data_IF_949097052742
#
_entry.id   IF_949097052742
#
_cell.length_a   1.000
_cell.length_b   1.000
_cell.length_c   1.000
_cell.angle_alpha   90.00
_cell.angle_beta   90.00
_cell.angle_gamma   90.00
#
_symmetry.space_group_name_H-M   'P 1'
#
loop_
_entity.id
_entity.type
_entity.pdbx_description
1 polymer ?
#
# COMPACT_ATOMS: atom_id res chain seq x y z
N UNK A 1 -14.98 1.77 12.45
CA UNK A 1 -15.05 1.68 11.12
C UNK A 1 -13.32 1.96 11.15
N UNK A 2 -12.39 0.79 9.71
CA UNK A 2 -11.42 0.56 9.69
C UNK A 2 -11.15 0.44 8.66
N UNK A 3 -9.46 0.64 8.02
CA UNK A 3 -9.44 0.36 7.00
C UNK A 3 -7.86 -0.41 6.94
N UNK A 4 -7.86 -1.23 5.66
CA UNK A 4 -6.55 -1.73 5.65
C UNK A 4 -6.16 -1.26 4.06
N UNK A 5 -4.74 -0.41 4.25
CA UNK A 5 -4.52 -0.14 2.80
C UNK A 5 -3.56 -1.12 1.94
N UNK A 6 -2.93 -1.96 2.91
CA UNK A 6 -2.01 -2.84 2.60
C UNK A 6 -1.94 -4.48 3.32
N UNK A 7 -2.32 -5.32 2.74
CA UNK A 7 -2.03 -6.69 3.98
C UNK A 7 -2.03 -7.49 2.82
N UNK A 8 -1.45 -8.79 3.53
CA UNK A 8 -1.30 -10.36 2.93
C UNK A 8 -2.50 -11.03 2.97
N UNK A 9 -3.75 -11.00 2.44
CA UNK A 9 -5.11 -12.11 2.79
C UNK A 9 -5.19 -13.65 2.00
N UNK A 10 -3.56 -13.69 0.80
CA UNK A 10 -3.44 -15.29 0.51
C UNK A 10 -4.34 -16.33 1.13
N UNK A 11 -3.72 -16.17 1.94
CA UNK A 11 -3.99 -17.87 3.20
C UNK A 11 -5.29 -17.41 4.44
N UNK A 12 -5.51 -16.17 4.16
CA UNK A 12 -6.95 -15.96 5.03
C UNK A 12 -8.53 -17.04 4.86
N UNK A 13 -8.58 -17.46 5.98
CA UNK A 13 -9.77 -18.23 6.01
C UNK A 13 -11.48 -17.19 5.77
N UNK A 14 -12.02 -17.61 5.39
CA UNK A 14 -13.69 -16.98 5.49
C UNK A 14 -13.81 -16.43 6.84
N UNK A 15 -13.33 -17.57 8.02
CA UNK A 15 -13.37 -17.14 9.51
C UNK A 15 -12.37 -15.71 9.93
N UNK A 16 -11.42 -15.90 9.25
CA UNK A 16 -10.38 -14.94 9.21
C UNK A 16 -10.87 -13.37 8.49
N UNK A 17 -11.54 -13.51 7.37
CA UNK A 17 -12.50 -12.14 6.82
C UNK A 17 -13.54 -11.99 7.89
N UNK A 18 -14.60 -13.00 8.47
CA UNK A 18 -15.39 -12.34 9.34
C UNK A 18 -14.59 -11.78 10.63
N UNK A 19 -13.86 -12.29 11.38
CA UNK A 19 -13.14 -11.27 12.52
C UNK A 19 -12.98 -10.32 12.41
N UNK A 20 -11.97 -9.87 10.52
CA UNK A 20 -11.83 -8.62 9.94
C UNK A 20 -13.01 -7.48 10.03
N UNK A 21 -14.69 -8.05 9.47
CA UNK A 21 -15.51 -7.64 9.18
C UNK A 21 -16.38 -7.10 10.99
N UNK A 22 -16.17 -8.32 11.69
CA UNK A 22 -16.64 -8.15 13.29
C UNK A 22 -15.48 -7.08 14.08
N UNK A 23 -14.20 -6.81 13.54
CA UNK A 23 -13.74 -5.75 14.02
C UNK A 23 -13.83 -4.24 13.87
N UNK A 24 -15.10 -4.26 12.65
CA UNK A 24 -15.17 -2.99 12.23
C UNK A 24 -14.24 -2.40 10.72
N UNK A 25 -13.67 -3.60 9.89
CA UNK A 25 -13.19 -3.29 9.13
C UNK A 25 -13.97 -3.23 7.65
N UNK A 26 -14.05 -2.47 7.16
CA UNK A 26 -15.04 -1.97 6.20
C UNK A 26 -14.45 -2.32 4.42
N UNK A 27 -13.08 -2.44 4.42
CA UNK A 27 -11.90 -2.18 2.86
C UNK A 27 -11.26 -2.38 3.64
N UNK A 28 -10.08 -3.63 2.80
CA UNK A 28 -8.95 -3.66 3.07
C UNK A 28 -8.37 -4.54 1.39
N UNK A 29 -7.51 -3.54 1.45
CA UNK A 29 -6.66 -4.17 -0.13
C UNK A 29 -5.38 -5.00 0.14
N UNK A 30 -5.57 -6.12 -0.37
CA UNK A 30 -4.78 -7.26 -0.51
C UNK A 30 -3.58 -6.98 -1.89
N UNK A 31 -2.37 -7.47 -1.12
CA UNK A 31 -1.27 -7.25 -2.69
C UNK A 31 -1.69 -8.63 -3.64
N UNK A 32 -1.38 -8.78 -4.92
CA UNK A 32 -0.99 -9.87 -5.40
C UNK A 32 0.68 -10.00 -5.57
N UNK A 33 1.25 -10.53 -5.43
CA UNK A 33 2.84 -10.98 -5.54
C UNK A 33 3.29 -11.33 -7.15
N UNK A 34 2.22 -12.23 -7.45
CA UNK A 34 3.16 -13.03 -8.90
C UNK A 34 1.54 -13.21 -9.45
N UNK A 35 1.12 -13.49 -10.97
CA UNK A 35 -0.32 -13.90 -11.54
C UNK A 35 -0.81 -14.50 -10.67
N UNK A 36 -0.61 -15.56 -9.96
CA UNK A 36 -1.33 -16.81 -9.85
C UNK A 36 -1.90 -15.97 -8.47
N UNK A 37 -1.12 -15.73 -7.54
CA UNK A 37 -1.98 -14.89 -6.35
C UNK A 37 -2.66 -13.94 -6.45
N UNK A 38 -2.48 -13.29 -7.38
CA UNK A 38 -3.37 -11.96 -7.93
C UNK A 38 -4.77 -12.84 -8.31
N UNK A 39 -4.91 -13.50 -9.28
CA UNK A 39 -5.93 -13.84 -9.29
C UNK A 39 -6.93 -14.77 -8.34
N UNK A 40 -5.73 -15.28 -7.46
CA UNK A 40 -7.03 -16.11 -6.00
C UNK A 40 -7.39 -14.84 -5.58
N UNK A 41 -6.65 -13.71 -5.32
CA UNK A 41 -6.70 -12.50 -4.48
C UNK A 41 -8.56 -11.87 -4.97
N UNK A 42 -8.45 -12.53 -6.70
CA UNK A 42 -9.75 -11.30 -7.20
C UNK A 42 -10.44 -12.44 -7.37
N UNK A 43 -10.44 -13.70 -7.12
CA UNK A 43 -11.29 -14.76 -6.58
C UNK A 43 -12.21 -14.92 -5.48
N UNK A 44 -11.44 -14.43 -4.07
CA UNK A 44 -11.55 -13.94 -2.89
C UNK A 44 -12.50 -12.90 -2.84
N UNK A 45 -11.58 -11.73 -3.54
CA UNK A 45 -12.68 -10.34 -3.55
C UNK A 45 -14.45 -10.33 -4.26
N UNK A 46 -14.34 -10.94 -5.12
CA UNK A 46 -15.48 -11.63 -5.26
C UNK A 46 -16.57 -12.09 -4.53
N UNK A 47 -15.92 -12.56 -3.31
CA UNK A 47 -16.60 -13.19 -2.20
C UNK A 47 -16.90 -12.54 -0.89
N UNK A 48 -16.35 -11.68 -1.24
CA UNK A 48 -15.91 -10.40 0.34
C UNK A 48 -15.83 -9.28 -0.17
N UNK A 49 -16.86 -8.46 -0.26
CA UNK A 49 -17.03 -7.31 -0.37
C UNK A 49 -16.12 -6.31 0.27
N UNK A 50 -15.72 -6.51 1.52
CA UNK A 50 -14.98 -5.89 2.27
C UNK A 50 -13.37 -6.06 1.41
N UNK A 51 -13.14 -6.74 0.56
CA UNK A 51 -11.06 -6.90 0.04
C UNK A 51 -11.55 -6.39 -1.37
N UNK A 52 -10.94 -5.50 -1.36
CA UNK A 52 -10.32 -5.32 -3.07
C UNK A 52 -8.66 -5.67 -3.27
N UNK A 53 -8.09 -5.66 -4.25
CA UNK A 53 -6.98 -6.15 -5.08
C UNK A 53 -6.13 -5.23 -5.67
N UNK A 54 -5.07 -5.29 -5.17
CA UNK A 54 -3.98 -4.28 -5.74
C UNK A 54 -2.94 -4.82 -6.99
N UNK A 55 -2.51 -4.66 -8.06
CA UNK A 55 -1.44 -5.89 -8.83
C UNK A 55 -0.32 -4.59 -9.62
N UNK A 56 0.28 -5.88 -9.02
CA UNK A 56 1.89 -5.05 -8.91
C UNK A 56 2.80 -6.08 -9.30
N UNK A 57 4.46 -5.69 -9.79
CA UNK A 57 5.58 -6.39 -9.63
C UNK A 57 6.26 -5.41 -8.26
N UNK A 58 6.35 -6.25 -7.23
CA UNK A 58 7.74 -5.87 -6.26
C UNK A 58 8.89 -5.63 -6.75
N UNK A 59 9.40 -4.53 -6.06
CA UNK A 59 11.22 -4.38 -6.25
C UNK A 59 11.93 -5.46 -6.08
N UNK A 60 11.86 -6.78 -5.31
CA UNK A 60 12.41 -7.60 -5.81
C UNK A 60 12.77 -8.31 -6.60
N UNK A 61 11.30 -8.14 -7.86
CA UNK A 61 11.05 -9.13 -9.04
C UNK A 61 11.04 -8.18 -9.72
N UNK A 62 11.37 -7.25 -9.99
CA UNK A 62 11.43 -5.74 -10.94
C UNK A 62 11.97 -6.41 -12.12
N UNK A 63 12.55 -6.84 -12.28
CA UNK A 63 13.05 -7.94 -13.82
C UNK A 63 11.89 -8.67 -14.43
N UNK A 64 10.83 -9.03 -13.58
CA UNK A 64 9.71 -9.72 -14.39
C UNK A 64 8.90 -8.64 -14.59
N UNK A 65 8.99 -7.97 -14.67
CA UNK A 65 7.95 -6.59 -15.06
C UNK A 65 8.49 -6.49 -17.11
N UNK A 66 7.54 -6.75 -17.90
CA UNK A 66 8.10 -7.06 -19.24
C UNK A 66 6.44 -6.17 -19.62
N UNK A 67 6.39 -6.46 -21.07
CA UNK A 67 5.26 -6.32 -22.01
C UNK A 67 4.30 -7.04 -21.41
N UNK A 68 4.67 -8.54 -21.52
CA UNK A 68 3.70 -9.52 -20.97
C UNK A 68 3.06 -9.64 -20.07
N UNK A 69 3.96 -9.25 -19.07
CA UNK A 69 3.50 -8.84 -17.18
C UNK A 69 2.51 -7.51 -17.62
N UNK A 70 2.82 -6.74 -18.47
CA UNK A 70 2.03 -5.00 -18.25
C UNK A 70 0.93 -5.63 -18.75
N UNK A 71 0.29 -6.19 -20.03
CA UNK A 71 -0.52 -6.70 -20.65
C UNK A 71 -1.38 -7.84 -19.65
N UNK A 72 -1.26 -7.98 -19.07
CA UNK A 72 -1.40 -9.74 -18.01
C UNK A 72 -2.05 -8.61 -17.19
N UNK A 73 -1.12 -7.55 -16.74
CA UNK A 73 -1.89 -6.48 -15.09
C UNK A 73 -3.22 -5.88 -16.36
N UNK A 74 -2.93 -5.37 -16.96
CA UNK A 74 -4.03 -4.37 -17.86
C UNK A 74 -5.65 -5.19 -17.81
N UNK A 75 -5.18 -6.32 -18.48
CA UNK A 75 -6.23 -7.72 -18.36
C UNK A 75 -7.19 -8.02 -17.24
N UNK A 76 -6.30 -8.46 -16.20
CA UNK A 76 -6.60 -8.31 -14.57
C UNK A 76 -7.52 -7.26 -14.37
N UNK A 77 -6.99 -5.83 -14.21
CA UNK A 77 -7.09 -4.66 -14.15
C UNK A 77 -8.76 -4.45 -14.32
N UNK A 78 -9.65 -5.32 -15.55
CA UNK A 78 -10.60 -5.36 -15.80
C UNK A 78 -11.53 -5.84 -14.65
N UNK A 79 -10.90 -6.23 -13.84
CA UNK A 79 -12.00 -7.01 -12.56
C UNK A 79 -12.46 -5.51 -11.70
N UNK A 80 -13.50 -5.50 -11.24
CA UNK A 80 -13.78 -4.38 -10.80
C UNK A 80 -13.43 -4.52 -9.04
N UNK A 81 -12.78 -5.49 -8.86
CA UNK A 81 -11.56 -6.15 -7.71
C UNK A 81 -10.80 -5.33 -7.43
N UNK A 82 -10.17 -5.32 -8.15
CA UNK A 82 -9.36 -4.42 -9.16
C UNK A 82 -8.82 -2.87 -8.32
N UNK A 83 -8.28 -2.63 -7.56
CA UNK A 83 -8.60 -0.87 -7.43
C UNK A 83 -7.18 -0.22 -7.11
N UNK A 84 -5.94 -1.03 -7.43
CA UNK A 84 -4.90 0.06 -7.09
C UNK A 84 -3.82 -0.75 -8.15
N UNK A 85 -2.50 -0.33 -8.35
CA UNK A 85 -1.48 -0.64 -9.01
C UNK A 85 -0.67 -0.81 -7.97
N UNK A 86 0.37 -2.19 -7.50
CA UNK A 86 0.90 -2.07 -6.43
C UNK A 86 0.98 -3.78 -5.88
N UNK A 87 1.85 -4.24 -4.92
CA UNK A 87 3.13 -3.24 -4.58
C UNK A 87 4.40 -3.04 -5.77
N UNK A 88 4.54 -1.84 -5.97
CA UNK A 88 5.85 -1.55 -7.12
C UNK A 88 6.50 -0.85 -6.10
N UNK A 89 7.22 -0.39 -6.80
CA UNK A 89 8.50 0.62 -6.04
C UNK A 89 9.72 0.52 -5.69
N UNK A 90 10.80 0.67 -4.69
CA UNK A 90 12.27 0.69 -4.76
C UNK A 90 12.52 0.19 -3.59
N UNK A 91 13.15 -1.14 -3.38
CA UNK A 91 14.10 -1.73 -2.00
C UNK A 91 15.38 -1.59 -2.68
N UNK A 92 16.76 -1.21 -2.14
CA UNK A 92 17.74 -1.12 -2.00
C UNK A 92 18.17 -2.02 -0.87
N UNK A 93 17.69 -2.58 -0.32
CA UNK A 93 18.17 -3.16 0.96
C UNK A 93 18.67 -4.76 1.10
N UNK A 94 17.93 -5.39 -0.59
CA UNK A 94 17.93 -7.22 -0.57
C UNK A 94 16.67 -7.45 -0.30
N UNK A 95 16.94 -8.77 -1.18
CA UNK A 95 15.27 -9.62 -0.58
C UNK A 95 15.26 -10.18 -0.18
N UNK A 96 14.44 -10.83 0.93
CA UNK A 96 14.05 -11.69 2.20
C UNK A 96 13.59 -12.57 0.83
N UNK A 97 14.63 -14.01 1.58
CA UNK A 97 14.30 -15.68 1.17
C UNK A 97 12.73 -15.58 1.79
N UNK A 98 12.91 -16.98 1.62
CA UNK A 98 11.53 -17.73 2.09
C UNK A 98 11.90 -18.36 3.69
N UNK A 99 13.03 -18.22 3.96
CA UNK A 99 12.88 -17.93 5.59
C UNK A 99 13.35 -17.08 6.24
N UNK A 100 12.93 -15.70 5.73
CA UNK A 100 12.54 -14.47 6.05
C UNK A 100 14.15 -13.71 5.89
N UNK A 101 15.18 -14.34 5.83
CA UNK A 101 16.57 -13.85 5.67
C UNK A 101 17.18 -13.41 4.75
N UNK A 102 17.76 -12.04 4.87
CA UNK A 102 17.70 -10.93 4.06
C UNK A 102 18.93 -11.81 3.19
N UNK A 103 18.84 -11.46 1.88
CA UNK A 103 19.55 -11.26 1.17
C UNK A 103 20.68 -10.37 0.72
N UNK A 104 21.79 -10.28 0.62
CA UNK A 104 22.81 -8.91 0.08
C UNK A 104 22.37 -9.29 -1.74
N UNK A 105 22.34 -10.00 -2.31
CA UNK A 105 21.82 -9.60 -3.97
C UNK A 105 20.44 -9.14 -3.56
N UNK A 106 20.36 -8.33 -4.55
CA UNK A 106 18.82 -7.10 -5.19
C UNK A 106 19.00 -7.10 -6.87
N UNK A 107 17.95 -6.59 -7.58
CA UNK A 107 17.51 -6.48 -8.84
C UNK A 107 17.90 -5.04 -9.28
N UNK A 108 18.72 -5.12 -9.95
CA UNK A 108 19.40 -3.44 -10.24
C UNK A 108 19.15 -2.25 -10.51
N UNK A 109 18.94 -1.32 -9.43
CA UNK A 109 18.76 -0.40 -9.27
C UNK A 109 17.87 0.08 -10.51
N UNK A 110 18.59 0.46 -11.38
CA UNK A 110 17.86 1.13 -12.95
C UNK A 110 16.96 0.37 -13.36
N UNK A 111 17.19 -0.97 -13.66
CA UNK A 111 16.04 -2.50 -12.99
C UNK A 111 14.65 -1.65 -12.54
N UNK A 112 15.01 -1.77 -11.44
CA UNK A 112 13.59 -1.29 -10.22
C UNK A 112 12.98 -0.05 -10.47
N UNK A 113 14.23 1.35 -11.13
CA UNK A 113 13.51 2.47 -11.43
C UNK A 113 12.91 2.32 -12.71
N UNK A 114 13.38 1.64 -13.58
CA UNK A 114 12.60 1.52 -15.36
C UNK A 114 11.20 0.51 -14.67
N UNK A 115 11.57 -0.49 -13.86
CA UNK A 115 9.84 -0.98 -13.42
C UNK A 115 8.99 -0.11 -12.92
N UNK A 116 9.22 0.78 -11.88
CA UNK A 116 8.46 1.48 -11.19
C UNK A 116 7.99 2.77 -12.02
N UNK A 117 8.59 3.06 -13.04
CA UNK A 117 8.20 4.38 -14.07
C UNK A 117 6.91 3.50 -14.73
N UNK A 118 7.33 2.33 -15.21
CA UNK A 118 6.73 1.52 -16.23
C UNK A 118 5.20 1.66 -15.61
N UNK A 119 5.01 0.42 -14.41
CA UNK A 119 3.94 0.32 -13.54
C UNK A 119 2.99 1.65 -13.33
N UNK A 120 3.90 2.75 -12.86
CA UNK A 120 2.43 3.80 -12.96
C UNK A 120 2.04 4.61 -13.94
N UNK A 121 3.03 4.18 -15.08
CA UNK A 121 2.70 4.57 -16.94
C UNK A 121 1.38 3.73 -16.77
N UNK A 122 1.45 2.56 -16.34
CA UNK A 122 -0.01 1.41 -16.47
C UNK A 122 -1.04 2.20 -15.52
N UNK A 123 -0.74 2.42 -14.28
CA UNK A 123 -1.58 3.23 -13.52
C UNK A 123 -2.37 4.16 -13.63
N UNK A 124 -1.54 5.15 -14.68
CA UNK A 124 -2.35 6.08 -15.04
C UNK A 124 -3.21 6.07 -16.02
N UNK A 125 -3.07 4.90 -17.39
CA UNK A 125 -3.65 4.61 -18.41
C UNK A 125 -5.27 3.88 -17.87
N UNK A 126 -4.71 2.85 -16.49
CA UNK A 126 -6.09 2.29 -15.93
C UNK A 126 -6.91 3.51 -15.34
N UNK A 127 -6.04 4.88 -14.87
CA UNK A 127 -7.07 5.52 -13.69
C UNK A 127 -7.45 5.42 -12.15
N UNK A 128 -6.31 3.84 -12.48
CA UNK A 128 -5.92 4.04 -10.91
C UNK A 128 -4.74 4.28 -9.81
N UNK A 129 -4.84 4.57 -8.78
CA UNK A 129 -3.98 4.67 -7.68
C UNK A 129 -2.69 4.03 -7.66
N UNK A 130 -1.36 4.07 -7.21
CA UNK A 130 -0.38 3.64 -7.13
C UNK A 130 0.36 3.13 -5.20
N UNK A 131 0.60 1.63 -4.86
CA UNK A 131 1.14 1.62 -3.20
C UNK A 131 2.48 1.22 -3.80
N UNK A 132 2.91 2.06 -3.49
CA UNK A 132 4.63 2.29 -3.45
C UNK A 132 5.50 1.98 -2.12
N UNK A 133 6.17 0.77 -2.21
CA UNK A 133 7.58 0.51 -1.60
C UNK A 133 8.19 1.24 -1.42
N UNK A 134 8.76 1.94 -0.49
CA UNK A 134 10.28 2.52 -0.08
C UNK A 134 11.37 2.46 0.79
N UNK A 135 12.09 1.41 0.62
CA UNK A 135 13.25 1.33 0.83
C UNK A 135 15.00 1.70 0.32
N UNK A 136 14.30 2.74 -0.48
CA UNK A 136 15.28 3.06 -1.47
C UNK A 136 16.20 4.35 -0.28
N UNK A 137 17.49 4.90 -0.52
CA UNK A 137 17.87 6.41 0.55
C UNK A 137 17.56 7.56 -0.19
N UNK A 138 17.23 8.36 0.86
CA UNK A 138 16.52 9.63 0.79
C UNK A 138 14.99 9.53 0.27
N UNK A 139 14.97 10.55 -0.65
CA UNK A 139 13.60 11.18 -1.24
C UNK A 139 13.86 10.42 -2.93
N UNK A 140 13.95 9.79 -3.52
CA UNK A 140 14.06 9.40 -4.54
C UNK A 140 13.13 8.65 -5.28
N UNK A 141 12.24 7.80 -4.40
CA UNK A 141 10.65 7.60 -5.09
C UNK A 141 9.89 8.76 -4.89
N UNK A 142 9.86 9.89 -4.33
CA UNK A 142 8.82 10.93 -4.45
C UNK A 142 9.40 11.78 -5.88
N UNK A 143 11.07 11.71 -6.17
CA UNK A 143 11.68 12.42 -6.97
C UNK A 143 10.60 11.67 -8.56
N UNK A 144 10.49 10.25 -8.53
CA UNK A 144 9.62 9.30 -9.56
C UNK A 144 8.19 9.70 -9.37
N UNK A 145 7.66 9.95 -8.60
CA UNK A 145 6.29 10.28 -8.06
C UNK A 145 6.06 11.52 -8.59
N UNK A 146 7.22 12.41 -8.79
CA UNK A 146 7.08 14.24 -9.08
C UNK A 146 7.13 14.18 -10.66
N UNK A 147 8.17 13.25 -11.14
CA UNK A 147 8.41 13.34 -12.67
C UNK A 147 7.72 12.60 -13.26
N UNK A 148 6.69 11.74 -12.59
CA UNK A 148 6.09 11.10 -13.37
C UNK A 148 4.46 11.40 -13.31
N UNK A 149 3.82 12.58 -12.15
CA UNK A 149 3.08 12.63 -11.97
C UNK A 149 2.00 11.53 -11.17
N UNK A 150 2.49 10.87 -10.77
CA UNK A 150 1.88 9.30 -10.26
C UNK A 150 0.64 10.00 -8.84
N UNK A 151 1.34 11.01 -8.61
CA UNK A 151 0.18 11.81 -7.26
C UNK A 151 -1.24 12.05 -7.94
N UNK A 152 -1.27 12.34 -9.34
CA UNK A 152 -2.54 12.37 -10.03
C UNK A 152 -3.55 11.85 -10.00
N UNK A 153 -3.25 10.30 -10.27
CA UNK A 153 -4.14 9.03 -10.03
C UNK A 153 -4.19 8.71 -8.50
N UNK A 154 -3.50 9.28 -7.81
CA UNK A 154 -3.37 8.94 -6.25
C UNK A 154 -2.18 8.06 -6.10
N UNK A 155 -1.46 8.55 -4.92
CA UNK A 155 -0.17 7.89 -4.46
C UNK A 155 -0.12 7.50 -3.13
N UNK A 156 0.06 6.26 -2.52
CA UNK A 156 0.37 5.45 -0.83
C UNK A 156 1.54 4.91 -1.17
N UNK A 157 2.28 5.42 0.02
CA UNK A 157 4.03 5.44 0.34
C UNK A 157 3.32 4.08 1.26
N UNK A 158 3.44 2.84 1.05
CA UNK A 158 3.31 2.05 1.92
C UNK A 158 4.48 1.76 3.36
N UNK A 159 4.43 1.26 4.27
CA UNK A 159 5.24 0.86 5.30
C UNK A 159 5.60 2.00 5.86
N UNK A 160 5.43 3.28 6.00
CA UNK A 160 5.95 4.53 5.63
C UNK A 160 7.11 4.81 7.36
N UNK A 161 8.50 4.78 6.50
CA UNK A 161 9.60 5.09 8.05
C UNK A 161 10.52 5.62 7.39
N UNK A 162 9.99 6.77 6.81
CA UNK A 162 10.95 7.91 6.71
C UNK A 162 10.91 9.52 7.37
N UNK A 163 11.46 9.92 7.52
CA UNK A 163 11.67 11.43 8.31
C UNK A 163 10.49 12.77 8.46
N UNK A 164 11.02 13.27 8.72
CA UNK A 164 9.43 14.63 8.71
C UNK A 164 9.56 15.50 7.41
N UNK A 165 10.89 15.65 7.28
CA UNK A 165 10.94 16.31 5.27
C UNK A 165 10.44 15.85 4.69
N UNK A 166 10.60 14.24 4.48
CA UNK A 166 9.90 12.69 3.48
C UNK A 166 8.03 13.52 3.57
N UNK A 167 7.93 13.48 4.93
CA UNK A 167 6.10 14.26 4.74
C UNK A 167 5.97 15.66 4.59
N UNK A 168 7.59 16.45 4.60
CA UNK A 168 6.48 17.70 4.17
C UNK A 168 6.92 17.58 3.02
N UNK A 169 7.14 17.04 1.75
CA UNK A 169 7.30 16.81 0.74
C UNK A 169 6.05 16.06 0.39
N UNK A 170 5.87 14.92 0.73
CA UNK A 170 4.59 14.37 0.66
C UNK A 170 3.44 14.91 0.53
N UNK A 171 3.27 16.18 1.63
CA UNK A 171 1.96 16.90 1.94
C UNK A 171 2.42 17.76 0.63
N UNK A 172 3.54 18.92 0.04
CA UNK A 172 2.94 19.28 -1.52
C UNK A 172 2.82 18.47 -2.62
N UNK A 173 3.08 17.23 -2.35
CA UNK A 173 2.50 16.49 -3.60
C UNK A 173 1.95 15.92 -3.35
N UNK A 174 1.04 15.94 -2.27
CA UNK A 174 -0.39 15.09 -2.36
C UNK A 174 -0.75 13.96 -1.93
N UNK A 175 0.95 13.08 -1.65
CA UNK A 175 0.94 11.69 -1.50
C UNK A 175 0.48 11.17 0.01
N UNK A 176 -0.41 9.98 -0.26
CA UNK A 176 -0.62 9.82 1.26
C UNK A 176 0.29 8.37 1.59
N UNK A 177 0.50 8.59 3.02
CA UNK A 177 1.51 8.07 4.21
C UNK A 177 0.80 6.53 4.79
N UNK A 178 0.94 5.22 4.99
CA UNK A 178 0.24 4.25 5.51
C UNK A 178 1.09 4.25 6.20
N UNK A 179 0.71 4.18 7.69
CA UNK A 179 1.64 3.88 9.41
C UNK A 179 1.00 2.52 9.19
N UNK A 180 2.41 1.79 9.22
CA UNK A 180 2.32 0.01 9.48
C UNK A 180 2.13 -0.33 10.99
N UNK A 181 1.74 -1.33 11.16
CA UNK A 181 1.87 -2.36 12.24
C UNK A 181 3.53 -2.35 12.86
N UNK A 182 4.23 -2.72 12.10
CA UNK A 182 5.64 -3.06 12.45
C UNK A 182 6.18 -1.85 12.76
N UNK A 183 5.86 -0.50 12.09
CA UNK A 183 6.56 0.54 12.49
C UNK A 183 6.19 1.18 13.34
N UNK A 184 4.95 1.07 14.15
CA UNK A 184 4.35 1.61 15.32
C UNK A 184 4.65 0.98 16.37
N UNK A 185 5.31 -0.35 15.92
CA UNK A 185 5.62 -1.28 17.14
C UNK A 185 7.10 -0.98 17.52
N UNK A 186 8.00 -0.38 16.08
CA UNK A 186 9.65 -0.26 16.43
C UNK A 186 9.67 1.24 16.19
N UNK A 187 8.69 2.17 17.06
CA UNK A 187 8.93 3.52 17.14
C UNK A 187 10.42 4.06 17.02
N UNK A 188 10.86 5.41 16.54
CA UNK A 188 12.05 6.16 17.31
C UNK A 188 11.64 7.27 17.60
N UNK A 189 11.69 8.42 17.93
CA UNK A 189 11.92 9.47 18.21
C UNK A 189 11.76 10.27 16.80
N UNK A 190 12.55 10.45 15.91
CA UNK A 190 12.26 10.85 14.06
C UNK A 190 11.30 10.47 13.85
N UNK A 191 10.77 8.89 13.75
CA UNK A 191 9.55 8.74 13.38
C UNK A 191 8.44 8.86 13.93
N UNK A 192 8.33 9.22 14.93
CA UNK A 192 7.29 9.81 15.75
C UNK A 192 7.17 11.21 15.91
N UNK A 193 7.42 12.42 15.38
CA UNK A 193 7.62 13.05 15.35
C UNK A 193 7.35 13.08 13.53
N UNK A 194 7.85 12.78 12.78
CA UNK A 194 6.85 12.66 11.61
C UNK A 194 5.42 12.24 11.07
N UNK A 195 5.50 11.17 11.92
CA UNK A 195 3.86 10.98 11.91
C UNK A 195 3.27 11.93 12.66
N UNK A 196 3.95 12.75 14.00
CA UNK A 196 2.87 13.72 14.24
C UNK A 196 2.80 14.81 12.79
N UNK A 197 3.21 15.03 12.01
CA UNK A 197 3.62 15.93 11.18
C UNK A 197 2.95 15.52 9.92
N UNK A 198 1.76 14.31 9.89
CA UNK A 198 1.28 13.68 9.10
C UNK A 198 0.29 14.04 9.12
N UNK A 199 -0.85 15.28 8.24
CA UNK A 199 -1.84 15.42 8.18
C UNK A 199 -3.35 14.23 7.82
N UNK A 200 -4.55 14.54 8.83
CA UNK A 200 -5.40 13.59 8.70
C UNK A 200 -6.14 13.19 7.55
N UNK A 201 -5.81 14.05 6.86
CA UNK A 201 -5.95 13.92 5.55
C UNK A 201 -5.44 13.07 4.26
N UNK A 202 -3.79 12.98 4.73
CA UNK A 202 -2.86 12.37 3.82
C UNK A 202 -2.85 10.74 4.89
N UNK A 203 -3.27 10.48 5.69
CA UNK A 203 -3.65 9.18 6.15
C UNK A 203 -3.87 7.84 6.25
N UNK A 204 -3.57 7.15 5.68
CA UNK A 204 -3.97 6.29 5.96
C UNK A 204 -3.07 4.81 6.75
N UNK A 205 -4.20 3.85 6.81
CA UNK A 205 -3.51 2.86 8.16
C UNK A 205 -3.21 1.28 7.49
N UNK A 206 -2.07 0.65 8.15
CA UNK A 206 -2.00 -0.88 7.73
C UNK A 206 -1.46 -1.80 8.52
N UNK A 207 -1.30 -2.87 8.26
CA UNK A 207 -0.98 -3.88 8.92
C UNK A 207 0.33 -4.64 8.74
N UNK A 208 0.52 -4.48 6.81
CA UNK A 208 1.43 -5.22 5.96
C UNK A 208 1.61 -6.99 6.45
N UNK A 209 0.13 -7.37 6.76
CA UNK A 209 0.43 -8.90 7.36
C UNK A 209 -0.95 -9.93 7.20
N UNK A 210 -0.86 -10.99 7.28
CA UNK A 210 -2.08 -11.61 7.12
C UNK A 210 -3.26 -11.65 8.21
N UNK A 211 -3.05 -10.61 9.44
CA UNK A 211 -4.28 -10.20 10.13
C UNK A 211 -4.28 -8.54 10.41
N UNK A 212 -5.86 -8.57 9.38
CA UNK A 212 -5.88 -7.21 9.09
C UNK A 212 -6.32 -6.74 10.44
N UNK A 213 -7.21 -7.74 11.57
CA UNK A 213 -7.64 -7.39 12.72
C UNK A 213 -7.09 -6.56 13.59
N UNK A 214 -5.65 -6.33 13.32
CA UNK A 214 -4.11 -5.91 13.82
C UNK A 214 -4.22 -4.34 13.57
N UNK A 215 -4.98 -3.90 12.58
CA UNK A 215 -5.23 -2.73 12.49
C UNK A 215 -5.88 -1.99 13.65
N UNK A 216 -6.65 -1.96 14.43
CA UNK A 216 -6.99 -1.55 15.71
C UNK A 216 -5.26 -1.03 16.59
N UNK A 217 -4.88 -2.00 16.81
CA UNK A 217 -3.36 -1.15 17.30
C UNK A 217 -2.41 -0.57 16.85
N UNK A 218 -2.32 -0.41 15.41
CA UNK A 218 -2.16 0.60 14.42
C UNK A 218 -2.63 2.13 14.77
N UNK A 219 -4.11 1.79 14.73
CA UNK A 219 -5.17 2.78 15.11
C UNK A 219 -4.86 3.82 16.66
N UNK A 220 -4.96 2.79 17.23
CA UNK A 220 -4.34 3.22 18.80
C UNK A 220 -3.18 3.86 18.70
N UNK A 221 -2.04 3.22 18.15
CA UNK A 221 -0.80 4.01 18.52
C UNK A 221 -0.65 5.56 17.79
N UNK A 222 -0.75 5.21 16.79
CA UNK A 222 -0.73 6.37 15.74
C UNK A 222 -1.87 7.85 16.51
N UNK A 223 -2.78 6.86 17.03
CA UNK A 223 -4.07 8.04 18.08
C UNK A 223 -3.02 8.52 19.20
N UNK A 224 -2.73 7.74 19.79
CA UNK A 224 -1.80 8.44 21.00
C UNK A 224 -0.40 9.56 20.65
N UNK A 225 -0.13 9.60 19.41
CA UNK A 225 0.82 10.18 19.11
C UNK A 225 0.35 11.54 17.98
N UNK A 226 -0.65 11.69 17.96
CA UNK A 226 -1.87 12.51 17.14
C UNK A 226 -2.24 13.33 18.08
N UNK A 227 -2.41 12.73 19.52
CA UNK A 227 -3.53 13.38 20.16
C UNK A 227 -5.15 12.99 19.53
N UNK A 228 -4.90 12.01 19.21
CA UNK A 228 -6.64 11.27 18.42
C UNK A 228 -7.27 10.23 19.10
N UNK A 229 -8.43 9.76 19.21
CA UNK A 229 -8.73 8.72 19.24
C UNK A 229 -9.05 7.73 18.61
N UNK A 230 -8.75 6.29 18.86
CA UNK A 230 -8.86 5.31 17.82
C UNK A 230 -9.70 5.25 16.37
N UNK A 231 -10.99 5.66 17.01
CA UNK A 231 -11.71 5.76 16.11
C UNK A 231 -11.66 7.07 15.06
N UNK A 232 -11.20 8.31 15.65
CA UNK A 232 -11.24 9.09 14.22
C UNK A 232 -9.85 8.66 13.36
N UNK A 233 -8.88 7.98 14.01
CA UNK A 233 -7.75 7.56 13.41
C UNK A 233 -8.27 6.70 12.39
N UNK A 234 -9.25 5.53 12.65
CA UNK A 234 -9.98 4.66 11.86
C UNK A 234 -10.51 5.13 11.08
N UNK A 235 -11.52 6.32 11.35
CA UNK A 235 -12.41 7.27 10.26
C UNK A 235 -11.50 8.27 9.44
N UNK A 236 -10.28 8.53 9.86
CA UNK A 236 -10.40 9.53 8.59
C UNK A 236 -9.18 9.12 7.71
N UNK A 237 -8.57 7.61 8.25
CA UNK A 237 -7.86 6.40 7.35
C UNK A 237 -8.83 5.88 6.34
N UNK A 238 -10.06 5.21 7.15
CA UNK A 238 -10.88 4.94 5.75
C UNK A 238 -11.75 5.28 5.37
N UNK A 239 -11.41 7.15 5.51
CA UNK A 239 -12.50 7.86 4.52
C UNK A 239 -11.17 8.08 3.35
N UNK A 240 -9.84 8.26 3.91
CA UNK A 240 -9.10 8.77 2.44
C UNK A 240 -8.98 7.53 1.80
N UNK A 241 -8.82 6.23 2.03
CA UNK A 241 -8.87 5.31 1.52
C UNK A 241 -9.71 4.84 0.42
N UNK A 242 -11.12 4.99 1.22
CA UNK A 242 -12.11 4.62 -0.15
C UNK A 242 -11.74 5.94 -1.18
N UNK A 243 -11.77 7.53 -0.77
CA UNK A 243 -11.60 7.96 -1.69
C UNK A 243 -10.65 8.20 -2.62
N UNK A 244 -9.60 7.61 -2.56
CA UNK A 244 -8.62 7.10 -2.80
C UNK A 244 -8.53 6.29 -3.94
N UNK A 245 -9.77 5.05 -3.84
CA UNK A 245 -9.51 3.89 -4.37
C UNK A 245 -10.71 4.41 -5.08
N UNK A 246 -11.45 4.89 -5.59
CA UNK A 246 -13.05 5.41 -5.78
C UNK A 246 -14.13 3.97 -5.53
N UNK A 247 -13.37 4.01 -3.87
CA UNK A 247 -14.78 2.75 -3.66
C UNK A 247 -16.40 3.47 -3.73
N UNK A 248 -16.27 4.81 -3.00
CA UNK A 248 -17.78 5.66 -3.41
C UNK A 248 -18.49 5.58 -4.99
N UNK A 249 -17.10 5.97 -5.38
CA UNK A 249 -18.05 5.93 -6.83
C UNK A 249 -18.47 4.86 -7.69
N UNK A 250 -17.54 3.46 -7.54
CA UNK A 250 -17.52 2.30 -8.02
C UNK A 250 -18.86 1.40 -7.42
N UNK A 251 -19.72 1.94 -6.38
CA UNK A 251 -20.66 1.21 -6.38
C UNK A 251 -22.33 1.58 -6.41
N UNK A 252 -22.32 1.88 -7.96
CA UNK A 252 -23.20 2.25 -8.73
C UNK A 252 -23.33 1.38 -9.93
#
# INVERSE_FOLDING_TARGET
MYSESHCHLGDITSEGVRKAEEAGLELMITMGLDNASTEAAIMKAKMHRCIRVSVGVHPWYADDFNDETRDRFRSLASNQEVVAVGEIGLDYTGRMNRQWVREEKYVDKEIQRAALRGQIGLAKELGLPVIIHDRAPGQEVLDIIKETHAQKTGAIIHGFSKDAAYVDRCKKLGVYLSMGLRQVQAMTPELEEAIRRIPPRLMVTETDSNKPWDIIQVCDMVGKIKGMSRQEVGLAATRNLKILVGYLSRKR
#
